data_IF_886417508984
#
_entry.id   IF_886417508984
#
_cell.length_a   1.000
_cell.length_b   1.000
_cell.length_c   1.000
_cell.angle_alpha   90.00
_cell.angle_beta   90.00
_cell.angle_gamma   90.00
#
_symmetry.space_group_name_H-M   'P 1'
#
loop_
_entity.id
_entity.type
_entity.pdbx_description
1 polymer ?
#
# COMPACT_ATOMS: atom_id res chain seq x y z
N UNK A 1 9.50 -21.63 -4.79
CA UNK A 1 8.35 -21.56 -4.14
C UNK A 1 7.90 -20.30 -4.26
N UNK A 2 6.67 -20.20 -4.11
CA UNK A 2 5.53 -18.63 -4.44
C UNK A 2 5.50 -18.11 -3.12
N UNK A 3 5.82 -16.90 -2.84
CA UNK A 3 5.37 -16.40 -1.38
C UNK A 3 4.81 -14.35 -2.03
N UNK A 4 3.86 -14.22 -1.37
CA UNK A 4 2.94 -13.09 -1.34
C UNK A 4 3.81 -12.19 -0.52
N UNK A 5 3.67 -11.23 -1.16
CA UNK A 5 4.44 -9.96 -0.79
C UNK A 5 3.70 -8.66 -0.51
N UNK A 6 3.51 -8.01 0.42
CA UNK A 6 3.11 -6.16 0.34
C UNK A 6 3.94 -5.13 -0.46
N UNK A 7 3.19 -4.17 -1.41
CA UNK A 7 3.90 -3.68 -2.29
C UNK A 7 3.25 -2.42 -2.59
N UNK A 8 3.43 -1.93 -1.10
CA UNK A 8 2.38 -0.55 -0.63
C UNK A 8 3.24 0.62 -1.56
N UNK A 9 4.46 0.86 -1.75
CA UNK A 9 5.01 1.82 -3.29
C UNK A 9 4.30 1.66 -4.45
N UNK A 10 4.10 0.58 -4.98
CA UNK A 10 3.23 0.68 -6.11
C UNK A 10 2.12 0.38 -6.28
N UNK A 11 1.35 0.44 -4.94
CA UNK A 11 -0.19 0.98 -5.05
C UNK A 11 0.35 2.36 -4.95
N UNK A 12 0.13 3.11 -4.04
CA UNK A 12 0.69 4.43 -3.74
C UNK A 12 1.28 5.14 -5.55
N UNK A 13 2.07 4.27 -5.75
CA UNK A 13 2.52 5.44 -7.70
C UNK A 13 1.37 4.71 -8.33
N UNK A 14 0.13 3.51 -7.79
CA UNK A 14 -0.87 3.80 -9.02
C UNK A 14 -2.09 4.60 -8.84
N UNK A 15 -2.41 4.64 -7.45
CA UNK A 15 -2.98 5.45 -7.14
C UNK A 15 -2.87 7.12 -7.54
N UNK A 16 -1.16 7.18 -7.62
CA UNK A 16 -0.53 9.05 -7.85
C UNK A 16 -0.65 9.05 -9.14
N UNK A 17 -0.94 8.33 -10.40
CA UNK A 17 -0.86 8.16 -11.61
C UNK A 17 -2.73 8.43 -12.13
N UNK A 18 -3.21 7.53 -11.27
CA UNK A 18 -5.16 8.04 -11.28
C UNK A 18 -5.25 9.60 -11.07
N UNK A 19 -4.66 9.75 -10.05
CA UNK A 19 -4.91 11.21 -9.33
C UNK A 19 -4.46 12.31 -10.31
N UNK A 20 -3.10 12.08 -10.98
CA UNK A 20 -2.27 12.88 -11.71
C UNK A 20 -3.45 12.99 -13.36
N UNK A 21 -3.88 11.68 -13.61
CA UNK A 21 -4.80 12.03 -14.58
C UNK A 21 -6.31 12.87 -14.44
N UNK A 22 -6.66 12.69 -13.60
CA UNK A 22 -7.81 13.77 -12.99
C UNK A 22 -7.31 15.15 -12.56
N UNK A 23 -5.85 15.46 -12.76
CA UNK A 23 -5.51 16.89 -12.13
C UNK A 23 -5.68 16.95 -10.83
N UNK A 24 -5.49 16.30 -9.99
CA UNK A 24 -5.14 16.00 -8.30
C UNK A 24 -3.80 16.07 -8.12
N UNK A 25 -3.69 16.51 -6.99
CA UNK A 25 -2.69 16.26 -6.20
C UNK A 25 -2.13 14.93 -5.65
N UNK A 26 -0.78 14.71 -5.49
CA UNK A 26 -0.30 13.18 -5.52
C UNK A 26 -0.90 13.25 -3.98
N UNK A 27 -0.87 11.80 -3.27
CA UNK A 27 -0.81 11.34 -2.10
C UNK A 27 0.57 10.72 -1.58
N UNK A 28 1.12 11.37 -0.42
CA UNK A 28 2.40 11.28 0.14
C UNK A 28 1.99 10.05 0.92
N UNK A 29 2.75 9.61 1.33
CA UNK A 29 2.51 8.20 2.11
C UNK A 29 2.45 8.78 4.22
N UNK A 30 2.85 10.25 4.27
CA UNK A 30 2.47 10.54 5.45
C UNK A 30 0.90 11.20 5.76
N UNK A 31 0.65 11.87 4.29
CA UNK A 31 -1.16 11.91 4.09
C UNK A 31 -1.74 10.81 4.35
N UNK A 32 -1.14 9.59 3.58
CA UNK A 32 -1.89 8.39 3.86
C UNK A 32 -2.14 7.57 5.03
N UNK A 33 -1.14 8.11 5.61
CA UNK A 33 -1.18 7.86 7.52
C UNK A 33 -1.95 8.51 8.01
N UNK A 34 -2.19 9.72 8.19
CA UNK A 34 -2.75 10.86 8.21
C UNK A 34 -4.38 10.21 8.21
N UNK A 35 -4.67 9.81 6.81
CA UNK A 35 -6.63 10.14 6.71
C UNK A 35 -6.75 8.58 7.16
N UNK A 36 -5.81 7.01 6.98
CA UNK A 36 -6.04 6.08 7.79
C UNK A 36 -6.00 6.32 9.44
N UNK A 37 -5.47 7.46 9.94
CA UNK A 37 -5.32 7.51 11.33
C UNK A 37 -4.60 6.84 12.10
N UNK A 38 -3.11 6.51 11.47
CA UNK A 38 -2.17 5.86 11.96
C UNK A 38 -0.80 6.36 12.26
N UNK A 39 0.38 5.95 12.94
CA UNK A 39 1.53 6.44 12.91
C UNK A 39 2.36 6.83 11.54
N UNK A 40 2.77 7.47 10.87
CA UNK A 40 3.39 7.25 9.45
C UNK A 40 4.49 5.93 9.53
N UNK A 41 5.09 5.74 10.46
CA UNK A 41 5.96 4.66 10.87
C UNK A 41 4.96 3.11 10.84
N UNK A 42 4.00 3.21 11.08
CA UNK A 42 3.25 2.13 10.81
C UNK A 42 3.13 2.00 8.87
N UNK A 43 2.89 2.78 8.53
CA UNK A 43 2.89 2.87 7.06
C UNK A 43 4.67 3.01 6.30
N UNK A 44 5.52 3.33 6.82
CA UNK A 44 6.78 3.06 6.45
C UNK A 44 7.56 1.64 6.54
N UNK A 45 6.87 0.86 7.76
CA UNK A 45 7.27 -0.51 8.04
C UNK A 45 6.42 -1.16 6.90
N UNK A 46 5.09 -1.07 6.38
CA UNK A 46 4.19 -1.62 5.44
C UNK A 46 5.16 -1.42 4.40
N UNK A 47 5.79 -0.22 3.76
CA UNK A 47 6.41 -0.32 2.53
C UNK A 47 7.88 -0.79 2.40
N UNK A 48 8.05 -1.47 3.51
CA UNK A 48 9.11 -2.23 3.83
C UNK A 48 9.02 -3.37 2.93
N UNK A 49 9.15 -4.10 2.27
CA UNK A 49 9.18 -5.50 1.18
C UNK A 49 9.52 -6.52 1.93
N UNK A 50 9.52 -6.41 3.22
CA UNK A 50 9.23 -8.36 4.15
C UNK A 50 7.79 -8.94 3.81
N UNK A 51 8.59 -9.82 3.73
CA UNK A 51 7.21 -10.86 4.04
C UNK A 51 6.63 -11.16 4.58
N UNK A 52 7.25 -10.91 5.97
CA UNK A 52 6.13 -10.61 7.31
C UNK A 52 5.61 -9.43 7.61
N UNK A 53 5.73 -8.47 6.67
CA UNK A 53 4.72 -7.29 6.80
C UNK A 53 3.37 -7.97 5.84
N UNK A 54 3.35 -8.18 4.77
CA UNK A 54 2.23 -9.31 4.35
C UNK A 54 0.99 -10.04 5.14
N UNK A 55 1.80 -11.18 6.22
CA UNK A 55 1.55 -12.17 6.73
C UNK A 55 0.30 -11.18 8.19
N UNK A 56 1.01 -10.07 8.48
CA UNK A 56 0.63 -9.14 9.64
C UNK A 56 -0.10 -8.06 9.54
N UNK A 57 -0.63 -7.70 8.35
CA UNK A 57 -1.25 -6.37 7.84
C UNK A 57 -2.73 -6.89 8.13
N UNK A 58 -3.34 -6.12 9.02
CA UNK A 58 -4.96 -6.29 9.28
C UNK A 58 -5.83 -5.90 8.63
N UNK A 59 -7.04 -6.97 8.46
CA UNK A 59 -7.83 -6.56 7.44
C UNK A 59 -8.16 -5.07 7.07
N UNK A 60 -8.41 -4.48 8.07
CA UNK A 60 -9.02 -3.05 8.73
C UNK A 60 -8.32 -2.24 8.43
N UNK A 61 -6.67 -2.37 8.24
CA UNK A 61 -5.82 -1.40 7.91
C UNK A 61 -5.55 -1.26 6.43
N UNK A 62 -5.71 -3.05 5.72
CA UNK A 62 -5.94 -2.76 3.96
C UNK A 62 -7.24 -2.83 3.41
N UNK A 63 -8.05 -2.50 3.89
CA UNK A 63 -9.40 -2.03 3.68
C UNK A 63 -9.09 -0.92 3.65
N UNK A 64 -8.97 -0.06 4.60
CA UNK A 64 -8.69 1.51 4.52
C UNK A 64 -7.53 1.75 3.54
N UNK A 65 -6.55 1.25 3.32
CA UNK A 65 -5.60 1.88 2.25
C UNK A 65 -6.02 1.56 0.96
N UNK A 66 -6.99 -0.03 0.63
CA UNK A 66 -7.11 0.21 -0.92
C UNK A 66 -8.76 1.15 -0.89
N UNK A 67 -9.55 1.95 0.11
CA UNK A 67 -10.34 2.40 -0.15
C UNK A 67 -9.91 3.79 -0.28
N UNK A 68 -8.68 4.67 0.24
CA UNK A 68 -8.12 6.27 0.45
C UNK A 68 -7.77 6.42 -1.02
N UNK A 69 -6.65 4.90 -1.49
CA UNK A 69 -5.66 4.80 -2.45
C UNK A 69 -6.84 4.44 -4.07
N UNK A 70 -8.07 4.08 -3.66
CA UNK A 70 -8.69 4.11 -4.85
C UNK A 70 -7.70 2.67 -5.67
N UNK A 71 -7.62 1.41 -4.82
CA UNK A 71 -6.76 0.65 -5.57
C UNK A 71 -7.27 -0.86 -5.00
N UNK A 72 -7.11 -2.06 -5.95
CA UNK A 72 -7.71 -3.11 -5.25
C UNK A 72 -6.01 -3.87 -4.89
N UNK A 73 -6.92 -4.87 -4.03
CA UNK A 73 -5.88 -6.15 -3.29
C UNK A 73 -5.04 -6.39 -4.11
N UNK A 74 -5.06 -6.68 -5.23
CA UNK A 74 -3.96 -6.99 -6.01
C UNK A 74 -2.84 -6.22 -6.57
N UNK A 75 -3.35 -4.72 -6.06
CA UNK A 75 -2.17 -4.21 -6.53
C UNK A 75 -1.68 -3.57 -5.52
N UNK A 76 -1.79 -3.69 -4.11
CA UNK A 76 -0.95 -3.50 -2.92
C UNK A 76 -0.32 -4.66 -2.72
N UNK A 77 -0.80 -6.47 -3.49
CA UNK A 77 0.35 -7.47 -3.44
C UNK A 77 0.94 -7.64 -4.77
N UNK A 78 2.06 -8.51 -4.12
CA UNK A 78 2.86 -9.08 -5.17
C UNK A 78 3.09 -10.37 -4.77
N UNK A 79 2.99 -11.51 -5.72
CA UNK A 79 3.34 -12.74 -5.80
C UNK A 79 4.90 -12.62 -6.24
N UNK A 80 6.04 -13.33 -5.61
CA UNK A 80 7.47 -13.48 -5.69
C UNK A 80 7.87 -14.82 -5.94
N UNK A 81 8.26 -15.37 -7.36
CA UNK A 81 9.25 -16.68 -7.50
C UNK A 81 10.64 -16.73 -6.76
N UNK A 82 10.23 -17.53 -5.01
CA UNK A 82 11.43 -17.61 -4.69
C UNK A 82 12.44 -18.98 -5.81
N UNK A 83 13.75 -18.37 -5.82
CA UNK A 83 14.47 -19.57 -6.40
C UNK A 83 14.47 -21.14 -5.45
#
# INVERSE_FOLDING_TARGET
MKEVRLTLPKALALANLKRAQQGQKAITMNALASEIGVAATTITRLARTDAKGASSLPLDLAGKILTILDVRIGDLLEVVEMP
#
